data_IF_668457139377
#
_entry.id   IF_668457139377
#
_cell.length_a   1.000
_cell.length_b   1.000
_cell.length_c   1.000
_cell.angle_alpha   90.00
_cell.angle_beta   90.00
_cell.angle_gamma   90.00
#
_symmetry.space_group_name_H-M   'P 1'
#
loop_
_entity.id
_entity.type
_entity.pdbx_description
1 polymer ?
#
# COMPACT_ATOMS: atom_id res chain seq x y z
N UNK A 1 -6.35 19.92 -7.05
CA UNK A 1 -7.57 19.66 -7.04
C UNK A 1 -7.56 18.26 -6.14
N UNK A 2 -7.32 18.51 -5.10
CA UNK A 2 -6.99 17.40 -3.60
C UNK A 2 -8.19 17.21 -2.73
N UNK A 3 -9.10 17.57 -3.09
CA UNK A 3 -10.45 17.66 -2.53
C UNK A 3 -11.43 16.73 -3.19
N UNK A 4 -11.14 15.95 -3.72
CA UNK A 4 -12.23 15.21 -4.44
C UNK A 4 -12.66 13.63 -3.99
N UNK A 5 -11.64 13.05 -3.25
CA UNK A 5 -12.44 11.71 -2.18
C UNK A 5 -12.95 12.58 -1.21
N UNK A 6 -13.94 12.17 -0.75
CA UNK A 6 -14.57 12.27 0.79
C UNK A 6 -14.60 11.41 1.62
N UNK A 7 -15.49 11.17 2.75
CA UNK A 7 -15.51 9.95 3.50
C UNK A 7 -16.64 9.02 3.13
N UNK A 8 -17.55 9.45 2.09
CA UNK A 8 -18.83 9.09 2.05
C UNK A 8 -17.94 8.20 0.74
N UNK A 9 -17.18 8.27 -0.08
CA UNK A 9 -16.59 7.36 -1.33
C UNK A 9 -16.10 6.23 -0.44
N UNK A 10 -15.73 6.31 0.53
CA UNK A 10 -14.94 4.97 1.19
C UNK A 10 -15.05 4.62 2.48
N UNK A 11 -16.02 5.04 3.43
CA UNK A 11 -16.81 4.64 4.58
C UNK A 11 -17.78 3.28 4.21
N UNK A 12 -17.46 2.69 5.00
CA UNK A 12 -18.40 1.07 5.47
C UNK A 12 -20.14 1.89 5.75
N UNK A 13 -20.88 0.95 4.66
CA UNK A 13 -22.44 2.14 5.15
C UNK A 13 -22.76 1.46 5.61
N UNK A 14 -22.58 -0.31 5.81
CA UNK A 14 -22.96 -1.53 6.75
C UNK A 14 -22.68 -1.24 7.74
N UNK A 15 -23.27 -0.48 9.03
CA UNK A 15 -22.78 0.06 10.01
C UNK A 15 -23.55 -1.18 11.05
N UNK A 16 -22.94 -1.97 11.81
CA UNK A 16 -23.14 -2.68 12.78
C UNK A 16 -23.76 -2.35 13.86
N UNK A 17 -24.82 -1.97 14.39
CA UNK A 17 -25.63 -1.18 15.56
C UNK A 17 -26.24 -1.85 16.72
N UNK A 18 -26.28 -1.33 17.61
CA UNK A 18 -26.97 -2.48 18.82
C UNK A 18 -27.56 -0.74 19.95
N UNK A 19 -29.00 -1.07 20.50
CA UNK A 19 -29.58 -0.48 21.83
C UNK A 19 -28.62 -0.42 22.54
N UNK A 20 -28.80 0.81 23.32
CA UNK A 20 -28.31 1.02 24.94
C UNK A 20 -28.35 -0.13 25.93
N UNK A 21 -29.46 -0.81 25.69
CA UNK A 21 -30.05 -1.25 26.83
C UNK A 21 -29.73 -2.45 26.62
N UNK A 22 -28.56 -2.90 25.12
CA UNK A 22 -27.62 -4.30 24.96
C UNK A 22 -26.89 -4.71 25.73
N UNK A 23 -26.83 -6.12 25.74
CA UNK A 23 -25.61 -6.03 26.86
C UNK A 23 -24.61 -6.22 26.47
N UNK A 24 -22.95 -6.07 26.72
CA UNK A 24 -21.71 -6.02 26.13
C UNK A 24 -21.63 -7.74 25.79
N UNK A 25 -22.28 -8.66 26.24
CA UNK A 25 -21.83 -9.80 25.77
C UNK A 25 -22.99 -9.87 24.51
N UNK A 26 -23.89 -9.37 23.98
CA UNK A 26 -24.53 -9.76 23.34
C UNK A 26 -23.69 -8.59 21.82
N UNK A 27 -23.14 -7.25 22.31
CA UNK A 27 -21.92 -6.46 21.92
C UNK A 27 -20.98 -7.20 21.28
N UNK A 28 -19.87 -8.25 22.15
CA UNK A 28 -18.90 -9.15 21.64
C UNK A 28 -19.60 -10.62 20.84
N UNK A 29 -20.63 -10.78 20.78
CA UNK A 29 -21.07 -11.70 19.83
C UNK A 29 -21.29 -10.97 18.87
N UNK A 30 -21.91 -9.83 18.30
CA UNK A 30 -21.76 -9.05 17.29
C UNK A 30 -20.57 -8.97 16.14
N UNK A 31 -19.66 -8.12 17.30
CA UNK A 31 -18.35 -7.61 16.52
C UNK A 31 -17.56 -9.19 16.02
N UNK A 32 -18.17 -10.36 16.88
CA UNK A 32 -17.22 -11.57 16.10
C UNK A 32 -17.90 -12.37 15.12
N UNK A 33 -19.61 -12.36 15.28
CA UNK A 33 -20.31 -12.79 14.20
C UNK A 33 -20.35 -12.18 12.73
N UNK A 34 -20.64 -10.95 12.81
CA UNK A 34 -20.31 -9.80 11.57
C UNK A 34 -18.90 -10.01 11.49
N UNK A 35 -17.73 -10.01 12.41
CA UNK A 35 -16.44 -9.82 11.97
C UNK A 35 -15.88 -8.38 11.81
N UNK A 36 -16.68 -7.53 12.34
CA UNK A 36 -16.43 -6.11 12.71
C UNK A 36 -15.53 -5.91 13.91
N UNK A 37 -14.70 -4.68 14.12
CA UNK A 37 -14.07 -4.34 15.10
C UNK A 37 -15.16 -3.14 16.36
N UNK A 38 -15.68 -3.28 15.72
CA UNK A 38 -16.68 -2.40 16.60
C UNK A 38 -18.28 -1.93 16.52
N UNK A 39 -19.17 -2.00 17.54
CA UNK A 39 -20.75 -1.85 17.13
C UNK A 39 -20.83 -0.03 17.85
N UNK A 40 -21.96 0.38 16.63
CA UNK A 40 -21.97 1.64 17.04
C UNK A 40 -23.50 1.57 17.60
N UNK A 41 -22.96 1.92 19.09
CA UNK A 41 -25.10 2.39 19.98
C UNK A 41 -25.58 3.24 19.64
N UNK A 42 -27.05 3.15 19.74
CA UNK A 42 -27.80 3.80 19.11
C UNK A 42 -29.42 3.89 19.68
N UNK A 43 -29.65 5.27 19.69
CA UNK A 43 -31.39 5.23 20.05
C UNK A 43 -32.20 6.15 19.17
N UNK A 44 -32.53 5.57 18.08
CA UNK A 44 -32.65 6.91 16.77
C UNK A 44 -30.88 7.45 16.46
N UNK A 45 -30.48 8.61 17.11
CA UNK A 45 -29.32 8.91 16.62
C UNK A 45 -27.85 8.12 17.62
N UNK A 46 -26.76 8.11 16.88
CA UNK A 46 -25.78 7.47 17.51
C UNK A 46 -25.59 8.20 18.94
N UNK A 47 -25.41 7.77 19.90
CA UNK A 47 -24.89 7.95 21.15
C UNK A 47 -23.55 7.66 21.67
N UNK A 48 -23.17 6.35 20.90
CA UNK A 48 -21.48 5.57 21.39
C UNK A 48 -21.29 4.46 20.60
N UNK A 49 -19.71 4.55 20.88
CA UNK A 49 -19.58 3.37 20.41
C UNK A 49 -18.45 2.49 20.96
N UNK A 50 -18.59 0.87 20.66
CA UNK A 50 -18.00 -0.04 21.36
C UNK A 50 -17.34 -1.01 20.94
N UNK A 51 -16.25 -0.89 21.42
CA UNK A 51 -14.61 -1.99 20.63
C UNK A 51 -14.10 -2.88 21.56
N UNK A 52 -13.87 -3.87 20.95
CA UNK A 52 -13.11 -4.29 21.39
C UNK A 52 -12.20 -4.69 22.98
N UNK A 53 -11.48 -3.47 22.93
CA UNK A 53 -10.99 -2.94 23.88
C UNK A 53 -11.63 -2.10 24.80
N UNK A 54 -12.76 -2.19 25.05
CA UNK A 54 -13.72 -1.69 26.10
C UNK A 54 -14.14 -2.53 26.74
N UNK A 55 -13.94 -3.85 26.45
CA UNK A 55 -14.12 -5.38 27.02
C UNK A 55 -13.47 -5.65 27.79
N UNK A 56 -11.54 -4.84 27.66
CA UNK A 56 -10.99 -5.61 28.19
C UNK A 56 -10.69 -5.08 29.97
N UNK A 57 -10.97 -3.86 30.05
CA UNK A 57 -10.91 -3.70 31.69
C UNK A 57 -12.69 -4.65 32.41
N UNK A 58 -13.66 -4.65 31.94
CA UNK A 58 -14.51 -6.24 32.61
C UNK A 58 -14.08 -7.37 32.05
N UNK A 59 -13.21 -7.85 31.61
CA UNK A 59 -12.83 -9.09 31.25
C UNK A 59 -11.78 -9.19 32.49
N UNK A 60 -10.50 -8.33 32.95
CA UNK A 60 -9.89 -7.91 34.07
C UNK A 60 -10.56 -8.75 35.65
N UNK A 61 -11.68 -7.78 35.62
CA UNK A 61 -12.49 -7.72 36.77
C UNK A 61 -12.99 -8.85 36.68
N UNK A 62 -13.30 -9.97 35.83
CA UNK A 62 -14.14 -10.97 35.82
C UNK A 62 -15.64 -10.24 36.12
N UNK A 63 -15.60 -9.17 35.82
CA UNK A 63 -17.48 -9.27 35.85
C UNK A 63 -18.64 -10.15 34.75
N UNK A 64 -19.48 -10.15 34.79
CA UNK A 64 -20.63 -11.00 33.93
C UNK A 64 -20.95 -9.98 32.88
N UNK A 65 -20.35 -9.99 31.88
CA UNK A 65 -20.70 -9.05 30.68
C UNK A 65 -21.96 -9.40 29.88
N UNK A 66 -23.16 -10.66 30.53
CA UNK A 66 -24.30 -10.52 30.47
C UNK A 66 -25.32 -9.78 31.12
N UNK A 67 -24.53 -9.09 32.05
CA UNK A 67 -25.42 -8.26 32.84
C UNK A 67 -25.10 -6.97 32.70
N UNK A 68 -24.04 -6.21 31.82
CA UNK A 68 -23.39 -5.29 31.80
C UNK A 68 -24.08 -4.83 30.76
N UNK A 69 -24.97 -3.59 30.63
CA UNK A 69 -25.31 -2.91 29.69
C UNK A 69 -24.21 -2.02 28.76
N UNK A 70 -24.63 -1.74 27.24
CA UNK A 70 -24.06 -1.06 26.86
C UNK A 70 -23.57 0.56 26.87
N UNK A 71 -24.60 1.10 27.94
CA UNK A 71 -24.17 2.55 28.27
C UNK A 71 -23.29 2.95 29.50
N UNK A 72 -23.06 1.31 29.74
CA UNK A 72 -21.70 0.98 31.15
C UNK A 72 -20.38 0.86 30.46
N UNK A 73 -20.25 0.74 29.38
CA UNK A 73 -18.99 0.28 28.44
C UNK A 73 -19.13 1.56 27.14
N UNK A 74 -19.90 1.80 26.80
CA UNK A 74 -19.15 2.64 25.37
C UNK A 74 -18.89 3.81 25.74
N UNK A 75 -17.42 4.32 25.19
CA UNK A 75 -17.45 5.31 24.86
C UNK A 75 -18.12 6.88 24.31
N UNK A 76 -17.89 7.83 25.67
CA UNK A 76 -18.42 8.95 25.01
C UNK A 76 -17.54 10.21 25.42
N UNK A 77 -18.07 11.10 24.88
CA UNK A 77 -19.03 11.81 23.94
C UNK A 77 -18.45 10.52 22.58
N UNK A 78 -19.48 10.67 21.61
CA UNK A 78 -19.05 9.56 20.52
C UNK A 78 -18.30 11.23 19.76
N UNK A 79 -17.30 10.80 19.09
CA UNK A 79 -16.49 11.46 18.13
C UNK A 79 -17.08 11.23 16.45
N UNK A 80 -17.38 12.01 15.58
CA UNK A 80 -18.15 11.58 14.51
C UNK A 80 -17.59 12.37 13.50
N UNK A 81 -17.70 12.18 12.31
CA UNK A 81 -17.30 12.91 10.99
C UNK A 81 -18.56 12.89 9.90
N UNK A 82 -18.43 13.99 9.24
CA UNK A 82 -19.53 14.10 8.10
C UNK A 82 -19.15 13.88 6.93
N UNK A 83 -19.91 12.96 5.97
CA UNK A 83 -19.51 12.34 5.03
C UNK A 83 -18.98 12.96 3.79
N UNK A 84 -19.13 14.28 3.71
CA UNK A 84 -18.53 15.03 2.54
C UNK A 84 -16.76 15.59 3.12
N UNK A 85 -16.48 15.26 4.20
CA UNK A 85 -15.26 15.59 4.77
C UNK A 85 -14.08 14.99 3.74
N UNK A 86 -12.82 15.68 4.02
CA UNK A 86 -11.97 14.91 3.18
C UNK A 86 -11.20 13.82 3.42
N UNK A 87 -10.81 12.75 3.25
CA UNK A 87 -9.70 12.00 3.74
C UNK A 87 -9.19 12.52 4.69
N UNK A 88 -8.09 13.15 3.72
CA UNK A 88 -6.55 14.27 4.91
C UNK A 88 -7.64 14.31 5.75
N UNK A 89 -8.80 15.12 6.09
CA UNK A 89 -8.86 15.96 7.21
C UNK A 89 -9.19 14.20 8.45
N UNK A 90 -10.24 13.41 7.82
CA UNK A 90 -10.30 12.89 8.55
C UNK A 90 -8.99 11.51 8.74
N UNK A 91 -8.05 11.42 8.40
CA UNK A 91 -6.81 11.07 9.06
C UNK A 91 -6.17 11.98 10.10
N UNK A 92 -6.45 13.41 10.10
CA UNK A 92 -5.90 13.97 10.99
C UNK A 92 -6.67 13.71 11.82
N UNK A 93 -8.03 14.31 12.15
CA UNK A 93 -9.35 13.62 13.28
C UNK A 93 -8.55 12.41 13.89
N UNK A 94 -8.63 10.97 13.12
CA UNK A 94 -8.05 9.73 14.09
C UNK A 94 -6.86 9.75 15.04
N UNK A 95 -5.70 10.80 14.16
CA UNK A 95 -4.81 10.64 14.88
C UNK A 95 -4.76 11.80 15.84
N UNK A 96 -5.68 13.19 15.86
CA UNK A 96 -5.33 13.97 17.12
C UNK A 96 -6.23 13.46 18.19
N UNK A 97 -6.88 12.55 17.40
CA UNK A 97 -8.34 11.76 18.64
C UNK A 97 -7.67 10.85 19.47
N UNK A 98 -6.79 9.57 18.73
CA UNK A 98 -6.37 8.44 18.55
C UNK A 98 -7.08 7.39 18.79
N UNK A 99 -8.12 7.64 18.04
CA UNK A 99 -9.70 6.80 18.26
C UNK A 99 -9.08 5.89 16.88
N UNK A 100 -9.35 4.78 16.51
CA UNK A 100 -9.30 3.75 15.07
C UNK A 100 -10.86 3.71 14.36
N UNK A 101 -11.64 4.29 14.83
CA UNK A 101 -13.32 3.99 14.36
C UNK A 101 -13.77 5.33 14.58
N UNK A 102 -14.56 6.07 13.49
CA UNK A 102 -15.18 7.21 13.16
C UNK A 102 -16.54 6.96 12.53
N UNK A 103 -17.90 6.96 13.67
CA UNK A 103 -19.32 6.51 13.02
C UNK A 103 -19.23 8.43 11.95
N UNK A 104 -19.76 7.35 10.77
CA UNK A 104 -19.67 9.04 9.60
C UNK A 104 -21.53 9.35 9.96
N UNK A 105 -21.59 10.71 10.10
CA UNK A 105 -23.29 11.22 10.59
C UNK A 105 -23.34 12.51 9.73
N UNK A 106 -24.45 11.93 9.07
CA UNK A 106 -25.19 13.08 7.92
C UNK A 106 -25.80 14.44 8.52
N UNK A 107 -25.71 15.31 9.05
CA UNK A 107 -26.14 16.34 9.23
C UNK A 107 -25.85 16.33 10.49
N UNK A 108 -26.23 17.99 11.17
CA UNK A 108 -25.44 18.56 12.84
C UNK A 108 -25.77 17.32 13.88
N UNK A 109 -25.61 18.06 14.82
CA UNK A 109 -25.71 17.12 16.37
C UNK A 109 -27.10 16.54 16.56
N UNK A 110 -26.99 15.16 16.30
CA UNK A 110 -28.19 14.21 16.52
C UNK A 110 -28.97 13.60 14.65
N UNK A 111 -27.88 13.89 13.65
CA UNK A 111 -27.68 13.76 12.53
C UNK A 111 -28.09 11.94 12.21
N UNK A 112 -28.18 11.57 10.98
CA UNK A 112 -28.26 10.08 10.83
C UNK A 112 -27.02 9.43 10.88
N UNK A 113 -26.74 8.11 11.11
CA UNK A 113 -25.61 7.25 10.71
C UNK A 113 -25.57 7.14 9.18
N UNK A 114 -24.78 7.23 8.98
CA UNK A 114 -24.82 6.64 6.95
C UNK A 114 -23.60 5.91 6.99
N UNK A 115 -22.55 5.89 7.94
CA UNK A 115 -21.34 5.06 7.97
C UNK A 115 -20.77 5.24 8.73
N UNK A 116 -19.46 4.37 8.69
CA UNK A 116 -18.03 4.14 9.41
C UNK A 116 -17.05 3.96 8.62
N UNK A 117 -15.85 5.06 9.13
CA UNK A 117 -14.38 4.73 8.98
C UNK A 117 -13.55 4.47 9.78
N UNK A 118 -12.86 3.63 9.45
CA UNK A 118 -12.22 2.70 9.78
C UNK A 118 -10.65 3.11 9.33
N UNK A 119 -9.23 3.26 10.05
CA UNK A 119 -8.08 3.03 9.92
C UNK A 119 -7.88 1.85 8.83
N UNK A 120 -8.91 0.69 9.41
CA UNK A 120 -8.83 -0.13 8.13
C UNK A 120 -9.29 0.32 6.28
N UNK A 121 -10.41 0.74 6.19
CA UNK A 121 -11.00 1.36 5.10
C UNK A 121 -9.42 2.36 4.76
N UNK A 122 -9.01 3.35 5.68
CA UNK A 122 -8.19 4.16 5.21
C UNK A 122 -6.57 3.50 5.39
N UNK A 123 -6.68 2.28 5.68
CA UNK A 123 -5.59 1.13 4.95
C UNK A 123 -5.38 1.30 3.67
N UNK A 124 -6.46 1.07 3.32
CA UNK A 124 -6.68 0.82 1.59
C UNK A 124 -6.53 2.42 0.94
N UNK A 125 -6.62 3.36 1.54
CA UNK A 125 -6.00 5.02 0.96
C UNK A 125 -4.95 5.53 1.22
N UNK A 126 -4.69 5.11 2.41
CA UNK A 126 -3.68 5.75 3.37
C UNK A 126 -2.49 5.71 2.23
N UNK A 127 -2.07 4.83 1.39
CA UNK A 127 -0.82 4.82 0.04
C UNK A 127 -0.84 5.81 -1.02
N UNK A 128 -2.20 6.59 -0.89
CA UNK A 128 -2.17 7.55 -1.83
C UNK A 128 -2.20 8.80 -1.41
N UNK A 129 -1.97 9.25 0.09
CA UNK A 129 -2.13 10.22 0.45
C UNK A 129 -0.40 10.75 0.92
N UNK A 130 -0.35 9.80 1.42
CA UNK A 130 1.49 9.81 1.82
C UNK A 130 2.20 10.37 0.47
N UNK A 131 1.72 10.11 -0.89
CA UNK A 131 2.25 10.22 -1.83
C UNK A 131 2.07 11.61 -2.97
N UNK A 132 1.42 12.73 -1.61
CA UNK A 132 1.75 13.83 -2.85
C UNK A 132 2.19 15.38 -2.14
N UNK A 133 2.66 15.29 -1.13
CA UNK A 133 3.94 16.45 -0.51
C UNK A 133 4.80 16.96 -1.95
N UNK A 134 5.06 15.98 -2.99
CA UNK A 134 6.03 16.13 -3.67
C UNK A 134 5.84 16.25 -4.99
N UNK A 135 5.32 17.71 -5.53
CA UNK A 135 5.06 18.17 -7.02
C UNK A 135 6.00 17.51 -7.97
N UNK A 136 5.69 16.51 -8.39
CA UNK A 136 6.17 16.41 -9.94
C UNK A 136 6.44 16.89 -11.00
N UNK A 137 6.80 18.03 -11.00
CA UNK A 137 6.50 19.23 -12.26
C UNK A 137 7.50 18.17 -13.26
N UNK A 138 6.52 18.03 -14.44
CA UNK A 138 7.14 17.87 -15.56
C UNK A 138 8.02 18.38 -16.22
N UNK A 139 9.04 17.87 -16.16
CA UNK A 139 10.47 18.37 -17.23
C UNK A 139 11.11 17.04 -17.98
N UNK A 140 11.57 16.95 -18.99
CA UNK A 140 11.90 16.12 -20.09
C UNK A 140 12.73 15.26 -19.39
N UNK A 141 12.97 13.85 -19.49
CA UNK A 141 13.77 12.56 -19.19
C UNK A 141 15.09 12.58 -20.15
N UNK A 142 16.13 12.36 -19.42
CA UNK A 142 18.00 12.12 -19.78
C UNK A 142 18.03 11.09 -19.27
N UNK A 143 18.27 10.44 -20.57
CA UNK A 143 18.39 8.29 -20.37
C UNK A 143 20.38 8.82 -19.92
N UNK A 144 20.71 8.50 -18.99
CA UNK A 144 22.42 8.00 -19.46
C UNK A 144 22.24 6.68 -18.63
N UNK A 145 22.59 5.59 -18.79
CA UNK A 145 22.80 4.40 -18.68
C UNK A 145 24.19 4.23 -17.72
N UNK A 146 23.86 3.22 -16.28
CA UNK A 146 24.99 3.24 -15.08
C UNK A 146 25.69 2.23 -15.70
N UNK A 147 26.96 2.14 -14.84
CA UNK A 147 28.02 1.68 -14.88
C UNK A 147 28.19 0.12 -14.60
N UNK A 148 27.20 -0.56 -13.54
CA UNK A 148 26.90 -1.58 -13.22
C UNK A 148 26.42 -2.72 -13.59
N UNK A 149 25.32 -2.23 -15.14
CA UNK A 149 24.13 -3.06 -15.11
C UNK A 149 24.78 -3.73 -16.51
N UNK A 150 25.34 -4.76 -16.34
CA UNK A 150 25.82 -5.88 -17.78
C UNK A 150 25.40 -5.87 -18.83
N UNK A 151 24.15 -5.73 -19.36
CA UNK A 151 23.49 -5.63 -20.29
C UNK A 151 22.05 -4.81 -19.97
N UNK A 152 21.53 -4.56 -21.40
CA UNK A 152 20.25 -4.35 -21.71
C UNK A 152 19.38 -4.49 -22.78
N UNK A 153 18.33 -4.11 -22.81
CA UNK A 153 17.57 -4.33 -24.19
C UNK A 153 16.60 -3.03 -24.56
N UNK A 154 16.11 -3.62 -25.81
CA UNK A 154 15.90 -2.04 -26.64
C UNK A 154 14.43 -2.01 -26.15
N UNK A 155 13.79 -2.85 -25.93
CA UNK A 155 11.97 -2.89 -24.91
C UNK A 155 12.25 -1.98 -23.52
N UNK A 156 13.23 -2.02 -23.01
CA UNK A 156 13.54 -1.88 -21.71
C UNK A 156 13.61 0.16 -21.09
N UNK A 157 12.88 0.55 -20.71
CA UNK A 157 12.90 1.81 -20.68
C UNK A 157 13.18 2.17 -19.20
N UNK A 158 14.53 3.48 -18.61
CA UNK A 158 14.88 3.41 -17.25
C UNK A 158 14.76 5.14 -17.54
N UNK A 159 14.94 5.42 -15.80
CA UNK A 159 14.86 6.60 -15.72
C UNK A 159 15.36 7.17 -14.15
N UNK A 160 16.12 7.99 -13.82
CA UNK A 160 16.85 8.00 -12.66
C UNK A 160 16.85 9.34 -12.93
N UNK A 161 16.41 10.19 -11.83
CA UNK A 161 16.59 11.74 -11.23
C UNK A 161 16.54 11.98 -10.38
N UNK A 162 17.85 13.12 -9.88
CA UNK A 162 18.16 13.09 -8.64
C UNK A 162 18.86 14.81 -9.02
N UNK A 163 19.23 15.33 -8.11
CA UNK A 163 19.79 16.64 -7.90
C UNK A 163 21.38 16.27 -7.97
N UNK A 164 21.99 15.00 -7.31
CA UNK A 164 23.28 14.71 -7.64
C UNK A 164 23.32 13.33 -8.21
N UNK A 165 23.83 13.08 -9.69
CA UNK A 165 24.28 11.64 -10.07
C UNK A 165 24.89 10.82 -9.22
N UNK A 166 25.68 11.25 -8.70
CA UNK A 166 27.19 10.55 -7.59
C UNK A 166 26.92 9.73 -6.60
N UNK A 167 25.64 10.69 -5.49
CA UNK A 167 25.36 9.75 -4.10
C UNK A 167 23.27 9.91 -4.70
N UNK A 168 23.38 8.79 -3.52
CA UNK A 168 21.60 8.81 -3.26
C UNK A 168 21.76 9.78 -1.93
N UNK A 169 20.51 10.77 -2.62
CA UNK A 169 20.22 11.60 -1.44
C UNK A 169 17.95 11.23 -1.81
N UNK A 170 17.74 11.71 -0.49
CA UNK A 170 16.35 12.13 -0.31
C UNK A 170 15.79 12.95 -1.74
N UNK A 171 14.36 12.19 -1.95
CA UNK A 171 13.51 13.32 -3.37
C UNK A 171 14.37 12.41 -4.63
N UNK A 172 15.46 11.85 -4.75
CA UNK A 172 15.72 10.87 -5.89
C UNK A 172 15.13 9.50 -6.33
N UNK A 173 14.69 9.66 -7.50
CA UNK A 173 13.53 8.71 -8.21
C UNK A 173 14.24 7.87 -9.56
N UNK A 174 14.35 6.53 -8.77
CA UNK A 174 14.22 5.96 -10.54
C UNK A 174 13.21 5.18 -10.23
N UNK A 175 12.99 5.05 -11.84
CA UNK A 175 11.86 4.33 -12.98
C UNK A 175 12.68 2.92 -13.77
N UNK A 176 11.91 2.26 -13.46
CA UNK A 176 12.56 0.74 -14.22
C UNK A 176 10.73 0.35 -15.47
N UNK A 177 10.94 0.44 -16.41
CA UNK A 177 9.68 -0.48 -17.01
C UNK A 177 10.20 -1.45 -18.52
N UNK A 178 9.53 -2.27 -18.35
CA UNK A 178 8.99 -3.44 -19.52
C UNK A 178 8.12 -3.81 -19.83
N UNK A 179 7.67 -4.31 -20.92
CA UNK A 179 7.09 -5.30 -21.38
C UNK A 179 6.82 -6.72 -20.56
N UNK A 180 6.23 -7.33 -19.53
CA UNK A 180 6.28 -8.38 -19.20
C UNK A 180 5.38 -9.61 -20.35
N UNK A 181 6.14 -10.36 -20.94
CA UNK A 181 5.87 -11.21 -21.79
C UNK A 181 5.54 -12.89 -20.86
N UNK A 182 4.85 -13.28 -21.91
CA UNK A 182 4.21 -14.89 -21.92
C UNK A 182 5.63 -15.64 -21.84
N UNK A 183 7.09 -15.89 -22.06
CA UNK A 183 8.25 -16.12 -22.33
C UNK A 183 8.93 -15.60 -20.23
N UNK A 184 8.61 -14.53 -19.87
CA UNK A 184 8.85 -14.23 -18.46
C UNK A 184 8.04 -15.00 -17.29
N UNK A 185 6.89 -15.07 -18.17
CA UNK A 185 6.15 -15.61 -17.09
C UNK A 185 6.17 -17.20 -16.99
N UNK A 186 6.80 -17.70 -18.25
CA UNK A 186 6.80 -19.15 -18.20
C UNK A 186 8.41 -19.82 -17.20
N UNK A 187 9.70 -18.58 -17.63
CA UNK A 187 10.59 -18.41 -16.97
C UNK A 187 10.21 -18.41 -16.00
N UNK A 188 9.72 -17.68 -14.93
CA UNK A 188 9.38 -17.07 -13.88
C UNK A 188 8.99 -18.16 -12.92
N UNK A 189 8.19 -19.01 -13.60
CA UNK A 189 7.20 -20.14 -13.23
C UNK A 189 8.12 -21.42 -13.25
N UNK A 190 9.23 -21.48 -13.99
CA UNK A 190 10.53 -22.55 -13.87
C UNK A 190 11.01 -22.30 -12.66
N UNK A 191 11.61 -20.93 -12.75
CA UNK A 191 12.99 -20.46 -11.30
C UNK A 191 12.32 -20.73 -10.22
N UNK A 192 10.78 -20.46 -9.96
CA UNK A 192 10.05 -19.88 -8.47
C UNK A 192 9.88 -21.20 -8.46
N UNK A 193 9.20 -22.13 -8.97
CA UNK A 193 8.38 -23.15 -8.69
C UNK A 193 6.95 -22.80 -8.81
N UNK A 194 6.77 -22.21 -8.85
CA UNK A 194 4.96 -21.13 -8.84
C UNK A 194 4.54 -21.36 -10.30
N UNK A 195 3.98 -22.90 -10.53
CA UNK A 195 3.25 -23.53 -11.61
C UNK A 195 1.91 -23.59 -11.89
N UNK A 196 1.22 -22.64 -10.84
CA UNK A 196 -0.24 -22.25 -10.66
C UNK A 196 -0.62 -21.92 -12.20
N UNK A 197 -2.31 -22.70 -12.06
CA UNK A 197 -2.66 -23.03 -13.99
C UNK A 197 -3.28 -21.48 -13.98
N UNK A 198 -3.42 -20.80 -13.36
CA UNK A 198 -3.94 -18.90 -13.30
C UNK A 198 -3.10 -18.57 -13.87
N UNK A 199 -1.48 -18.69 -13.87
CA UNK A 199 -0.84 -17.99 -14.59
C UNK A 199 -0.48 -18.62 -16.05
N UNK A 200 -0.92 -20.12 -16.33
CA UNK A 200 -0.30 -20.71 -17.34
C UNK A 200 -0.95 -21.34 -18.46
N UNK A 201 -2.62 -21.59 -17.87
CA UNK A 201 -3.47 -22.22 -18.31
C UNK A 201 -4.17 -21.53 -18.76
N UNK A 202 -4.60 -20.95 -19.80
CA UNK A 202 -5.50 -19.76 -20.48
C UNK A 202 -7.03 -20.76 -20.62
N UNK A 203 -7.22 -22.25 -20.69
CA UNK A 203 -8.73 -22.66 -20.24
C UNK A 203 -9.12 -22.49 -19.22
N UNK A 204 -7.94 -22.69 -18.18
CA UNK A 204 -8.39 -22.65 -16.58
C UNK A 204 -8.67 -21.35 -16.20
N UNK A 205 -7.36 -20.18 -16.68
CA UNK A 205 -7.65 -18.46 -16.11
C UNK A 205 -9.12 -18.12 -16.43
N UNK A 206 -9.70 -18.49 -17.87
CA UNK A 206 -10.73 -18.10 -18.47
C UNK A 206 -12.18 -18.35 -17.36
N UNK A 207 -11.74 -19.49 -16.59
CA UNK A 207 -12.91 -19.97 -15.81
C UNK A 207 -13.25 -19.28 -14.25
N UNK A 208 -11.95 -18.39 -13.75
CA UNK A 208 -11.31 -17.58 -13.17
C UNK A 208 -12.32 -16.41 -13.03
N UNK A 209 -12.04 -15.51 -11.79
CA UNK A 209 -12.70 -14.14 -11.91
C UNK A 209 -11.86 -13.15 -12.47
N UNK A 210 -10.72 -13.82 -12.68
CA UNK A 210 -9.69 -12.29 -13.81
C UNK A 210 -10.20 -12.75 -15.58
N UNK A 211 -10.98 -14.55 -15.96
CA UNK A 211 -11.16 -14.09 -17.41
C UNK A 211 -10.04 -14.65 -18.08
N UNK A 212 -8.88 -14.26 -17.74
CA UNK A 212 -7.47 -14.46 -18.55
C UNK A 212 -6.31 -14.81 -17.55
N UNK A 213 -4.90 -15.63 -18.38
CA UNK A 213 -4.04 -15.51 -17.57
C UNK A 213 -3.47 -14.13 -17.65
N UNK A 214 -2.61 -14.15 -16.05
CA UNK A 214 -2.23 -12.83 -15.53
C UNK A 214 -1.18 -13.41 -15.37
N UNK A 215 -0.10 -12.31 -15.05
CA UNK A 215 1.28 -12.59 -14.28
C UNK A 215 1.15 -12.75 -12.73
N UNK A 216 2.27 -13.40 -12.31
CA UNK A 216 2.77 -13.80 -11.07
C UNK A 216 3.06 -12.43 -10.38
N UNK A 217 2.24 -11.88 -9.33
CA UNK A 217 2.41 -10.55 -8.62
C UNK A 217 3.67 -10.30 -8.11
N UNK A 218 4.37 -11.56 -7.93
CA UNK A 218 6.16 -11.51 -6.96
C UNK A 218 7.49 -11.49 -8.32
N UNK A 219 6.33 -11.61 -9.80
CA UNK A 219 7.38 -11.64 -10.85
C UNK A 219 7.49 -9.82 -11.11
N UNK A 220 6.26 -9.13 -11.19
CA UNK A 220 5.96 -8.05 -11.30
C UNK A 220 6.99 -6.89 -9.91
N UNK A 221 7.25 -7.43 -8.30
CA UNK A 221 8.28 -6.73 -7.84
C UNK A 221 9.38 -7.07 -8.02
N UNK A 222 9.55 -7.73 -9.12
CA UNK A 222 11.25 -7.92 -10.34
C UNK A 222 11.49 -6.42 -10.71
N UNK A 223 10.57 -5.84 -11.16
CA UNK A 223 11.02 -4.64 -11.87
C UNK A 223 11.25 -3.27 -10.47
N UNK A 224 10.79 -3.24 -9.08
CA UNK A 224 11.23 -2.55 -8.31
C UNK A 224 13.05 -2.83 -8.30
N UNK A 225 13.40 -4.25 -7.96
CA UNK A 225 14.95 -4.77 -7.83
C UNK A 225 15.44 -3.95 -9.09
N UNK A 226 14.97 -4.08 -10.44
CA UNK A 226 15.71 -3.50 -11.37
C UNK A 226 15.17 -1.76 -11.51
N UNK A 227 14.85 -1.39 -10.71
CA UNK A 227 14.47 0.29 -10.65
C UNK A 227 15.60 0.47 -9.80
N UNK A 228 16.22 -0.54 -8.61
CA UNK A 228 16.63 0.11 -7.37
C UNK A 228 18.50 -0.19 -7.89
N UNK A 229 18.37 -0.81 -8.69
CA UNK A 229 19.86 -1.31 -9.32
C UNK A 229 20.37 -0.49 -10.24
N UNK A 230 19.26 0.80 -10.59
CA UNK A 230 19.62 2.01 -11.56
C UNK A 230 19.82 3.15 -10.40
N UNK A 231 20.00 3.10 -8.75
CA UNK A 231 20.59 3.85 -7.90
C UNK A 231 22.08 4.12 -7.66
N UNK A 232 22.72 5.11 -7.35
CA UNK A 232 24.22 5.06 -7.68
C UNK A 232 25.11 4.71 -6.35
N UNK A 233 25.97 3.65 -6.18
CA UNK A 233 26.17 2.61 -5.89
C UNK A 233 25.88 1.57 -6.07
N UNK A 234 26.55 0.62 -5.57
CA UNK A 234 25.90 -1.00 -4.96
C UNK A 234 24.94 -0.87 -4.07
N UNK A 235 23.46 -1.17 -4.30
CA UNK A 235 22.79 -1.35 -3.86
C UNK A 235 22.43 -2.59 -3.16
N UNK A 236 22.02 -2.61 -2.09
CA UNK A 236 21.86 -3.98 -1.07
C UNK A 236 20.66 -4.05 -0.48
N UNK A 237 19.56 -5.13 -0.95
CA UNK A 237 18.65 -4.96 -0.47
C UNK A 237 18.29 -5.15 1.00
N UNK A 238 17.78 -4.58 1.88
CA UNK A 238 17.40 -5.22 3.17
C UNK A 238 16.22 -5.51 3.67
N UNK A 239 15.05 -5.24 3.26
CA UNK A 239 13.67 -5.40 2.88
C UNK A 239 12.89 -4.78 2.19
N UNK A 240 11.83 -5.58 1.90
CA UNK A 240 10.45 -5.18 0.98
C UNK A 240 9.46 -5.54 1.60
N UNK A 241 8.03 -4.48 1.19
CA UNK A 241 6.85 -5.11 1.89
C UNK A 241 6.19 -4.49 0.46
N UNK A 242 5.12 -5.89 0.73
CA UNK A 242 3.90 -4.95 -0.89
C UNK A 242 3.24 -5.42 -0.71
N UNK A 243 1.60 -4.66 -1.01
CA UNK A 243 0.67 -5.03 -1.21
C UNK A 243 -0.01 -4.91 -2.89
N UNK A 244 -0.32 -5.80 -3.29
CA UNK A 244 -0.83 -6.39 -4.50
C UNK A 244 -2.53 -6.08 -4.88
N UNK A 245 -2.46 -5.10 -5.73
CA UNK A 245 -3.56 -3.93 -5.90
C UNK A 245 -4.31 -4.14 -7.20
N UNK A 246 -3.24 -5.05 -7.62
CA UNK A 246 -4.96 -5.44 -9.10
C UNK A 246 -3.76 -6.37 -9.85
N UNK A 247 -4.91 -7.26 -11.03
CA UNK A 247 -3.86 -8.12 -11.72
C UNK A 247 -2.83 -7.48 -12.76
N UNK A 248 -1.96 -7.53 -13.35
CA UNK A 248 -1.22 -7.58 -14.47
C UNK A 248 -1.45 -8.14 -15.85
N UNK A 249 -2.42 -7.82 -16.88
CA UNK A 249 -2.39 -8.73 -18.26
C UNK A 249 -0.82 -9.32 -18.68
N UNK A 250 -0.71 -10.42 -19.09
CA UNK A 250 0.51 -10.95 -20.14
C UNK A 250 0.91 -9.69 -21.23
N UNK A 251 2.29 -9.53 -21.75
CA UNK A 251 2.43 -8.90 -22.58
C UNK A 251 1.85 -6.93 -22.52
N UNK A 252 1.24 -6.67 -21.29
CA UNK A 252 1.42 -5.37 -20.85
C UNK A 252 2.49 -4.46 -20.47
N UNK A 253 2.88 -3.27 -20.90
CA UNK A 253 3.73 -2.62 -20.18
C UNK A 253 3.92 -2.22 -18.96
N UNK A 254 5.00 -2.55 -17.95
CA UNK A 254 4.77 -2.34 -16.85
C UNK A 254 5.85 -1.53 -16.13
N UNK A 255 5.56 -0.41 -15.31
CA UNK A 255 6.72 0.31 -14.67
C UNK A 255 6.67 0.58 -13.08
N UNK A 256 7.89 0.17 -12.59
CA UNK A 256 8.19 0.55 -11.21
C UNK A 256 9.29 1.89 -11.17
N UNK A 257 8.80 2.56 -10.46
CA UNK A 257 9.05 3.46 -9.55
C UNK A 257 9.16 3.40 -7.93
N UNK A 258 10.53 4.16 -7.75
CA UNK A 258 11.43 3.95 -6.56
C UNK A 258 11.63 5.49 -6.34
N UNK A 259 11.31 5.62 -4.88
CA UNK A 259 11.43 7.44 -4.44
C UNK A 259 12.20 7.12 -3.28
N UNK A 260 12.88 7.87 -3.08
CA UNK A 260 14.19 7.61 -2.01
C UNK A 260 13.64 8.89 -0.97
N UNK A 261 12.69 8.49 -0.06
CA UNK A 261 11.52 9.13 1.06
C UNK A 261 12.44 9.18 2.26
N UNK A 262 13.51 8.79 2.68
CA UNK A 262 14.26 9.13 3.93
C UNK A 262 15.49 8.07 4.18
N UNK A 263 16.34 9.69 4.81
CA UNK A 263 17.70 8.31 5.14
C UNK A 263 17.51 8.49 6.75
N UNK A 264 18.30 6.87 6.52
CA UNK A 264 18.19 6.37 8.11
C UNK A 264 19.61 6.18 8.91
N UNK A 265 20.92 6.94 7.83
CA UNK A 265 21.90 7.15 8.54
C UNK A 265 22.51 5.45 8.06
N UNK A 266 23.95 5.87 8.09
CA UNK A 266 24.89 5.04 7.67
C UNK A 266 24.50 4.11 6.68
N UNK A 267 24.58 5.01 5.53
CA UNK A 267 23.71 4.37 3.98
C UNK A 267 22.74 3.83 3.80
N UNK A 268 21.96 3.61 4.69
CA UNK A 268 20.23 3.15 4.69
C UNK A 268 19.48 4.27 4.20
N UNK A 269 18.74 4.07 3.47
CA UNK A 269 17.30 4.49 2.47
C UNK A 269 16.12 3.79 2.94
N UNK A 270 14.78 4.50 3.48
CA UNK A 270 13.83 4.12 3.07
C UNK A 270 13.35 4.48 1.60
N UNK A 271 12.82 3.64 0.94
CA UNK A 271 12.08 3.90 -0.56
C UNK A 271 11.13 3.53 -0.64
N UNK A 272 9.66 4.06 -0.98
CA UNK A 272 8.55 4.11 -1.38
C UNK A 272 8.74 3.30 -2.93
N UNK A 273 7.96 2.46 -3.05
CA UNK A 273 8.03 1.18 -3.87
C UNK A 273 6.84 1.28 -4.81
N UNK A 274 6.50 1.51 -5.95
CA UNK A 274 5.05 1.67 -6.60
C UNK A 274 5.37 1.06 -7.83
N UNK A 275 4.38 -0.02 -8.72
CA UNK A 275 4.15 -0.90 -9.61
C UNK A 275 2.89 -0.19 -10.19
N UNK A 276 3.15 0.14 -11.78
CA UNK A 276 1.90 0.35 -12.58
C UNK A 276 1.97 0.02 -13.82
N UNK A 277 0.86 -0.56 -14.18
CA UNK A 277 0.20 -0.85 -15.71
C UNK A 277 0.20 -0.60 -16.65
N UNK A 278 -0.19 -0.79 -18.14
CA UNK A 278 0.39 0.02 -18.99
C UNK A 278 -0.92 1.32 -19.19
N UNK A 279 -1.39 1.11 -18.26
CA UNK A 279 -3.35 2.35 -18.35
C UNK A 279 -2.75 3.03 -16.83
N UNK A 280 -2.03 3.13 -16.39
CA UNK A 280 -1.41 4.18 -14.95
C UNK A 280 -2.04 3.16 -14.03
N UNK A 281 -2.79 2.37 -14.17
CA UNK A 281 -3.36 1.25 -12.94
C UNK A 281 -2.19 1.13 -11.29
N UNK A 282 -2.16 1.31 -10.69
CA UNK A 282 -1.31 1.04 -9.79
C UNK A 282 -1.83 -0.42 -9.52
N UNK A 283 -1.01 -1.32 -9.59
CA UNK A 283 -0.74 -3.08 -9.66
C UNK A 283 -0.65 -3.02 -8.17
N UNK A 284 0.79 -2.84 -7.56
CA UNK A 284 1.65 -3.26 -6.66
C UNK A 284 2.00 -1.24 -6.00
N UNK A 285 2.38 -1.52 -4.58
CA UNK A 285 2.30 -0.44 -3.55
C UNK A 285 3.56 -1.41 -2.62
N UNK A 286 4.16 -0.08 -1.73
CA UNK A 286 4.96 -0.56 -0.95
C UNK A 286 6.34 0.05 -0.54
N UNK A 287 7.29 -0.63 0.38
CA UNK A 287 8.05 0.39 0.99
C UNK A 287 9.22 -0.76 0.79
N UNK A 288 10.53 -0.29 0.58
CA UNK A 288 11.54 -1.11 0.88
C UNK A 288 12.80 0.06 1.58
N UNK A 289 13.55 -0.87 2.28
CA UNK A 289 14.86 -0.64 2.48
C UNK A 289 16.00 -0.81 2.28
N UNK A 290 17.00 0.00 1.56
CA UNK A 290 18.27 -0.53 1.08
C UNK A 290 19.19 -0.18 1.65
N UNK A 291 20.94 -0.61 1.80
CA UNK A 291 21.92 -0.01 1.78
C UNK A 291 22.64 0.32 0.61
N UNK A 292 23.27 1.41 0.25
CA UNK A 292 24.12 1.85 -0.72
C UNK A 292 25.35 2.22 -0.35
N UNK A 293 26.20 1.46 -0.68
CA UNK A 293 27.55 1.15 -0.58
C UNK A 293 28.46 1.74 -2.17
N UNK A 294 29.70 2.34 -2.34
CA UNK A 294 30.48 2.59 -2.89
C UNK A 294 31.04 1.65 -3.74
N UNK A 295 30.75 2.17 -5.44
CA UNK A 295 31.04 0.88 -5.76
C UNK A 295 32.89 0.33 -6.03
N UNK A 296 33.26 -0.81 -5.96
CA UNK A 296 34.95 -1.01 -5.93
C UNK A 296 34.97 -0.50 -6.91
N UNK A 297 36.44 0.24 -6.72
CA UNK A 297 37.34 0.98 -7.45
C UNK A 297 37.44 -0.21 -8.85
N UNK A 298 37.43 0.69 -10.21
CA UNK A 298 37.42 0.01 -11.31
C UNK A 298 38.57 -0.72 -11.50
N UNK A 299 39.08 -2.29 -11.50
CA UNK A 299 40.07 -2.74 -11.64
C UNK A 299 40.23 -2.34 -12.96
N UNK A 300 41.73 -1.77 -13.38
CA UNK A 300 41.96 -1.34 -14.57
C UNK A 300 42.12 -2.30 -15.50
N UNK A 301 41.83 -2.26 -16.33
CA UNK A 301 41.39 -3.65 -17.48
C UNK A 301 42.95 -4.16 -17.81
N UNK A 302 43.41 -5.23 -17.41
CA UNK A 302 44.62 -5.51 -17.81
C UNK A 302 44.78 -5.13 -19.35
N UNK A 303 45.29 -4.85 -20.00
CA UNK A 303 45.30 -4.77 -21.03
C UNK A 303 46.23 -5.90 -21.79
N UNK A 304 45.18 -7.22 -22.13
CA UNK A 304 45.84 -8.01 -23.09
C UNK A 304 46.52 -7.98 -24.02
N UNK A 305 47.72 -8.04 -24.20
CA UNK A 305 48.09 -7.87 -25.20
C UNK A 305 47.70 -8.44 -26.49
N UNK A 306 47.05 -8.34 -27.73
CA UNK A 306 46.46 -8.16 -28.99
C UNK A 306 48.09 -9.09 -29.80
N UNK A 307 48.24 -10.21 -29.60
CA UNK A 307 48.85 -11.14 -30.30
C UNK A 307 48.48 -10.96 -31.56
N UNK A 308 49.62 -10.38 -32.39
CA UNK A 308 49.40 -10.64 -33.36
C UNK A 308 50.44 -11.70 -34.01
N UNK A 309 49.74 -12.46 -34.38
CA UNK A 309 50.04 -13.61 -35.25
C UNK A 309 49.04 -13.67 -36.56
#
# INVERSE_FOLDING_TARGET
>A
MHDTITVSEIMVTDVVTAPPDATASRAATLLRDEGVSSVVVRDGAPIGIVTEGDFLEHLCERTDLGSVELTDVLSAPLETIAPDTSIVDAVAVLRESGFEHLPVVDGDEGGDLVGILTTTELSYYVPHLARRTGGLGADRPRQRVRTDTQYERDDWTFEYRADNESTVDVGDVARFSKVISESDVEAFAEISGDTNRLHLDAAYAAETRFGERIVHGVLATGLISAALARLPGLTIYLSQESSFLAPVPIDDRVTAVCEVVDDLGGSKYRIETTVTDGDGTTVLDGDAVVLVDDLPPEAAAEDEPVAHD
#
